data_IF_122027863028
#
_entry.id   IF_122027863028
#
_cell.length_a   1.000
_cell.length_b   1.000
_cell.length_c   1.000
_cell.angle_alpha   90.00
_cell.angle_beta   90.00
_cell.angle_gamma   90.00
#
_symmetry.space_group_name_H-M   'P 1'
#
loop_
_entity.id
_entity.type
_entity.pdbx_description
1 polymer ?
#
# COMPACT_ATOMS: atom_id res chain seq x y z
N UNK A 1 -10.13 29.80 39.98
CA UNK A 1 -10.07 30.49 38.88
C UNK A 1 -8.79 30.65 37.81
N UNK A 2 -7.84 29.81 38.60
CA UNK A 2 -6.88 29.84 37.39
C UNK A 2 -6.50 28.20 36.72
N UNK A 3 -7.83 26.90 37.51
CA UNK A 3 -7.98 26.17 37.09
C UNK A 3 -8.83 26.36 35.27
N UNK A 4 -9.49 26.88 35.36
CA UNK A 4 -10.89 27.39 33.84
C UNK A 4 -9.42 27.87 32.53
N UNK A 5 -8.83 28.41 33.26
CA UNK A 5 -8.09 29.07 32.21
C UNK A 5 -6.94 28.26 31.49
N UNK A 6 -6.06 27.09 32.05
CA UNK A 6 -5.66 25.85 31.48
C UNK A 6 -6.75 24.84 30.46
N UNK A 7 -7.51 24.71 30.83
CA UNK A 7 -8.56 23.83 30.49
C UNK A 7 -9.21 24.49 29.08
N UNK A 8 -9.38 25.82 28.80
CA UNK A 8 -9.60 26.73 27.86
C UNK A 8 -8.48 27.00 26.48
N UNK A 9 -7.50 27.23 27.65
CA UNK A 9 -6.11 27.08 26.31
C UNK A 9 -5.81 25.87 25.55
N UNK A 10 -5.65 24.44 26.22
CA UNK A 10 -5.46 23.17 25.39
C UNK A 10 -6.43 23.10 24.56
N UNK A 11 -7.50 23.33 25.12
CA UNK A 11 -8.91 22.48 23.92
C UNK A 11 -8.95 24.25 22.94
N UNK A 12 -8.36 25.04 22.61
CA UNK A 12 -8.39 25.95 21.85
C UNK A 12 -7.08 24.95 21.03
N UNK A 13 -6.29 25.39 21.47
CA UNK A 13 -4.86 24.82 21.28
C UNK A 13 -5.36 23.39 19.94
N UNK A 14 -5.93 22.63 20.53
CA UNK A 14 -6.13 21.45 19.72
C UNK A 14 -7.21 21.50 18.64
N UNK A 15 -8.45 21.97 18.94
CA UNK A 15 -9.55 22.83 17.82
C UNK A 15 -8.13 23.46 16.29
N UNK A 16 -7.57 24.42 17.21
CA UNK A 16 -6.38 25.06 15.85
C UNK A 16 -5.78 23.83 15.28
N UNK A 17 -5.09 23.02 15.58
CA UNK A 17 -4.78 22.08 15.48
C UNK A 17 -5.65 21.23 14.28
N UNK A 18 -6.69 20.99 15.05
CA UNK A 18 -7.57 20.45 14.05
C UNK A 18 -7.71 20.96 12.69
N UNK A 19 -8.05 22.26 12.60
CA UNK A 19 -8.21 23.13 11.09
C UNK A 19 -6.83 23.33 10.64
N UNK A 20 -6.15 23.47 10.99
CA UNK A 20 -4.50 23.10 10.62
C UNK A 20 -4.72 21.62 9.57
N UNK A 21 -4.63 20.80 10.47
CA UNK A 21 -4.74 19.24 9.81
C UNK A 21 -5.75 19.18 8.43
N UNK A 22 -6.90 19.77 9.20
CA UNK A 22 -7.74 19.54 7.73
C UNK A 22 -7.34 20.33 6.50
N UNK A 23 -6.89 21.70 6.91
CA UNK A 23 -6.25 22.16 5.60
C UNK A 23 -5.04 21.54 5.19
N UNK A 24 -4.08 21.05 5.56
CA UNK A 24 -3.16 20.50 4.91
C UNK A 24 -3.60 18.65 4.36
N UNK A 25 -4.58 18.05 4.52
CA UNK A 25 -5.13 17.24 4.03
C UNK A 25 -4.72 15.70 5.23
N UNK A 26 -4.40 16.04 6.53
CA UNK A 26 -3.80 15.28 7.56
C UNK A 26 -4.60 15.18 8.46
N UNK A 27 -4.64 14.18 8.98
CA UNK A 27 -5.40 13.58 10.57
C UNK A 27 -4.59 14.73 11.78
N UNK A 28 -5.41 14.70 12.73
CA UNK A 28 -4.95 15.62 13.80
C UNK A 28 -3.73 15.10 14.57
N UNK A 29 -4.17 13.44 14.61
CA UNK A 29 -2.77 12.65 15.38
C UNK A 29 -1.89 12.71 14.72
N UNK A 30 -1.72 12.93 13.27
CA UNK A 30 -0.46 12.71 12.31
C UNK A 30 0.38 13.89 12.36
N UNK A 31 -0.84 15.22 12.72
CA UNK A 31 -0.15 16.83 12.75
C UNK A 31 0.91 16.75 14.22
N UNK A 32 -0.19 16.45 15.72
CA UNK A 32 0.47 16.83 16.48
C UNK A 32 0.94 15.76 16.90
N UNK A 33 1.06 14.81 16.26
CA UNK A 33 1.46 13.13 17.16
C UNK A 33 0.67 12.56 18.43
N UNK A 34 -0.12 13.30 18.43
CA UNK A 34 -1.25 12.81 20.27
C UNK A 34 -1.83 11.85 19.45
N UNK A 35 -1.98 10.66 19.94
CA UNK A 35 -2.50 9.71 20.08
C UNK A 35 -3.22 9.20 21.34
N UNK A 36 -3.25 9.70 21.85
CA UNK A 36 -3.55 9.36 23.62
C UNK A 36 -5.11 9.30 23.51
N UNK A 37 -5.75 10.41 22.93
CA UNK A 37 -7.54 9.49 22.84
C UNK A 37 -7.97 9.24 21.64
N UNK A 38 -7.17 8.58 20.61
CA UNK A 38 -7.29 7.60 19.54
C UNK A 38 -7.31 6.12 19.49
N UNK A 39 -8.66 5.63 19.76
CA UNK A 39 -8.42 4.05 19.60
C UNK A 39 -7.58 3.56 18.16
N UNK A 40 -7.60 2.14 18.23
CA UNK A 40 -7.41 0.93 17.35
C UNK A 40 -7.94 1.52 15.89
N UNK A 41 -8.94 1.61 15.77
CA UNK A 41 -9.62 1.69 14.84
C UNK A 41 -9.95 3.17 14.38
N UNK A 42 -9.93 4.39 14.92
CA UNK A 42 -9.85 5.57 14.52
C UNK A 42 -8.19 5.97 14.05
N UNK A 43 -7.51 5.12 14.77
CA UNK A 43 -6.32 5.35 14.18
C UNK A 43 -6.21 5.07 12.70
N UNK A 44 -6.53 3.59 12.73
CA UNK A 44 -6.39 2.89 11.03
C UNK A 44 -7.38 3.95 10.38
N UNK A 45 -8.44 4.37 10.43
CA UNK A 45 -9.10 4.78 9.68
C UNK A 45 -8.30 6.92 9.42
N UNK A 46 -7.98 7.60 10.42
CA UNK A 46 -7.33 8.20 10.31
C UNK A 46 -5.66 8.28 9.14
N UNK A 47 -5.14 7.58 9.60
CA UNK A 47 -4.10 6.98 9.15
C UNK A 47 -4.45 6.21 7.17
N UNK A 48 -5.76 6.21 7.15
CA UNK A 48 -6.26 5.89 5.66
C UNK A 48 -6.29 6.57 4.87
N UNK A 49 -6.84 7.81 5.49
CA UNK A 49 -7.57 9.10 4.75
C UNK A 49 -6.23 9.88 4.76
N UNK A 50 -5.26 10.20 5.55
CA UNK A 50 -4.18 10.54 4.89
C UNK A 50 -3.23 9.88 3.93
N UNK A 51 -3.25 8.58 4.18
CA UNK A 51 -2.93 7.70 2.76
C UNK A 51 -2.95 8.22 1.21
N UNK A 52 -4.59 8.12 1.24
CA UNK A 52 -5.43 8.05 0.30
C UNK A 52 -5.19 9.76 -0.25
N UNK A 53 -4.92 11.15 0.74
CA UNK A 53 -4.96 12.20 0.12
C UNK A 53 -3.45 11.99 -0.44
N UNK A 54 -2.25 11.56 0.00
CA UNK A 54 -0.95 11.16 -0.19
C UNK A 54 -0.70 10.65 -1.81
N UNK A 55 -2.18 9.63 -1.95
CA UNK A 55 -1.54 9.05 -2.71
C UNK A 55 -2.27 9.71 -4.22
N UNK A 56 -3.30 10.29 -3.80
CA UNK A 56 -2.98 11.52 -5.05
C UNK A 56 -2.22 12.24 -5.26
N UNK A 57 -1.71 13.22 -4.42
CA UNK A 57 -0.66 13.72 -5.16
C UNK A 57 0.58 12.96 -5.19
N UNK A 58 1.53 11.93 -4.57
CA UNK A 58 1.86 11.10 -5.26
C UNK A 58 2.08 10.94 -7.26
N UNK A 59 0.46 10.57 -7.21
CA UNK A 59 0.36 10.45 -8.94
C UNK A 59 0.21 11.49 -9.00
N UNK A 60 -0.46 12.80 -8.58
CA UNK A 60 -0.18 14.13 -9.95
C UNK A 60 1.28 14.90 -9.79
N UNK A 61 1.85 14.91 -8.84
CA UNK A 61 3.25 15.08 -8.90
C UNK A 61 4.26 14.41 -9.31
N UNK A 62 4.73 13.28 -8.43
CA UNK A 62 6.23 12.48 -8.57
C UNK A 62 5.69 11.48 -10.32
N UNK A 63 4.10 10.83 -10.04
CA UNK A 63 4.23 10.37 -11.70
C UNK A 63 3.68 10.91 -12.68
N UNK A 64 3.48 11.85 -12.58
CA UNK A 64 3.28 12.80 -13.82
C UNK A 64 4.88 13.21 -14.57
N UNK A 65 5.86 13.75 -13.52
CA UNK A 65 7.23 14.11 -13.45
C UNK A 65 8.01 12.79 -14.21
N UNK A 66 7.97 11.83 -13.25
CA UNK A 66 8.13 10.34 -13.21
C UNK A 66 7.96 9.39 -14.87
N UNK A 67 6.52 10.03 -15.29
CA UNK A 67 6.16 9.23 -16.68
C UNK A 67 6.45 10.56 -18.07
N UNK A 68 6.95 12.03 -17.69
CA UNK A 68 7.60 12.67 -18.70
C UNK A 68 8.98 12.15 -18.55
N UNK A 69 9.91 12.19 -17.62
CA UNK A 69 11.16 11.48 -17.91
C UNK A 69 11.33 10.51 -18.78
N UNK A 70 10.56 9.32 -18.20
CA UNK A 70 10.09 7.62 -18.96
C UNK A 70 9.81 7.98 -20.74
N UNK A 71 8.66 9.21 -21.12
CA UNK A 71 8.33 9.10 -21.79
C UNK A 71 10.22 9.81 -22.94
N UNK A 72 10.58 11.03 -22.63
CA UNK A 72 11.81 11.28 -23.08
C UNK A 72 12.61 10.04 -23.41
N UNK A 73 13.00 9.36 -22.51
CA UNK A 73 14.60 8.10 -22.49
C UNK A 73 13.45 7.25 -23.49
N UNK A 74 12.15 6.96 -23.20
CA UNK A 74 11.72 5.94 -24.32
C UNK A 74 11.55 6.35 -25.89
N UNK A 75 11.16 7.53 -26.16
CA UNK A 75 11.91 8.05 -27.25
C UNK A 75 13.26 7.90 -27.78
N UNK A 76 14.11 8.58 -27.08
CA UNK A 76 15.23 7.89 -27.28
C UNK A 76 15.98 6.73 -27.64
N UNK A 77 15.51 5.62 -26.95
CA UNK A 77 15.59 4.78 -26.56
C UNK A 77 15.31 3.76 -27.97
N UNK A 78 13.60 4.09 -28.64
CA UNK A 78 13.28 3.78 -29.76
C UNK A 78 13.85 4.42 -31.12
N UNK A 79 14.29 5.46 -31.10
CA UNK A 79 15.00 6.29 -32.06
C UNK A 79 16.90 5.21 -32.50
N UNK A 80 17.28 5.20 -31.37
CA UNK A 80 18.58 4.80 -31.24
C UNK A 80 18.49 3.40 -31.37
N UNK A 81 17.30 2.62 -31.82
CA UNK A 81 17.10 1.12 -32.04
C UNK A 81 17.22 0.63 -30.69
N UNK A 82 17.52 0.70 -29.37
CA UNK A 82 18.00 0.06 -28.61
C UNK A 82 16.69 -0.76 -28.37
N UNK A 83 15.35 -0.30 -28.15
CA UNK A 83 14.30 -1.08 -28.36
C UNK A 83 13.60 -1.37 -29.54
N UNK A 84 13.30 -2.65 -30.04
CA UNK A 84 12.33 -2.92 -31.39
C UNK A 84 10.85 -2.37 -30.73
N UNK A 85 10.59 -1.31 -31.38
CA UNK A 85 8.76 -0.75 -31.31
C UNK A 85 7.99 -2.36 -31.79
N UNK A 86 7.30 -2.30 -30.75
CA UNK A 86 6.15 -3.29 -31.17
C UNK A 86 5.54 -2.94 -32.04
N UNK A 87 4.63 -3.86 -32.76
CA UNK A 87 3.47 -3.68 -33.87
C UNK A 87 2.65 -2.88 -33.12
N UNK A 88 2.16 -1.64 -33.76
CA UNK A 88 1.08 -0.75 -33.17
C UNK A 88 0.71 -0.43 -33.96
N UNK A 89 -0.95 -0.07 -33.80
CA UNK A 89 -1.75 1.06 -35.16
C UNK A 89 -1.21 2.53 -35.46
N UNK A 90 -0.78 3.06 -33.99
CA UNK A 90 -0.20 4.36 -34.02
C UNK A 90 1.32 4.32 -33.18
N UNK A 91 2.13 5.57 -34.37
CA UNK A 91 3.35 5.28 -33.99
C UNK A 91 3.83 6.01 -32.32
N UNK A 92 4.40 5.87 -31.93
CA UNK A 92 5.39 6.77 -30.81
C UNK A 92 4.87 8.50 -30.73
N UNK A 93 5.13 8.90 -32.08
CA UNK A 93 4.35 10.69 -32.15
C UNK A 93 3.05 10.66 -32.01
N UNK A 94 2.38 9.99 -32.77
CA UNK A 94 0.46 9.98 -32.69
C UNK A 94 0.26 9.66 -31.32
N UNK A 95 0.54 8.64 -30.74
CA UNK A 95 0.41 8.47 -29.55
C UNK A 95 1.39 7.79 -28.33
N UNK A 96 1.83 9.36 -27.92
CA UNK A 96 2.94 8.88 -26.66
C UNK A 96 2.82 8.66 -25.79
N UNK A 97 1.35 9.70 -24.91
CA UNK A 97 0.90 9.40 -23.77
C UNK A 97 0.30 7.81 -23.90
N UNK A 98 -0.01 6.99 -24.65
CA UNK A 98 -0.34 5.82 -24.78
C UNK A 98 0.82 4.67 -24.79
N UNK A 99 2.00 5.29 -25.36
CA UNK A 99 3.25 4.50 -25.32
C UNK A 99 3.76 4.79 -24.35
N UNK A 100 4.28 5.69 -23.46
CA UNK A 100 4.40 5.99 -22.30
C UNK A 100 3.79 5.90 -20.58
N UNK A 101 2.80 5.38 -20.95
CA UNK A 101 1.71 4.97 -20.06
C UNK A 101 2.79 3.83 -18.70
N UNK A 102 2.73 4.78 -17.56
CA UNK A 102 3.47 3.44 -16.68
C UNK A 102 3.17 3.96 -15.26
N UNK A 103 3.16 2.92 -14.47
CA UNK A 103 2.97 3.08 -13.10
C UNK A 103 3.75 3.12 -12.06
N UNK A 104 3.80 3.99 -11.06
CA UNK A 104 4.78 4.01 -10.27
C UNK A 104 4.94 3.98 -9.01
N UNK A 105 5.29 2.65 -8.55
CA UNK A 105 5.31 2.37 -7.58
C UNK A 105 6.34 3.45 -6.78
N UNK A 106 5.87 3.52 -5.35
CA UNK A 106 6.23 4.41 -4.48
C UNK A 106 6.35 3.95 -3.06
N UNK A 107 6.76 4.75 -1.96
CA UNK A 107 7.06 3.92 -0.92
C UNK A 107 5.44 3.15 -0.13
N UNK A 108 5.95 2.47 0.65
CA UNK A 108 4.44 1.18 1.04
C UNK A 108 3.69 1.72 2.18
N UNK A 109 2.50 1.52 1.88
CA UNK A 109 1.41 2.11 3.03
C UNK A 109 1.90 1.21 4.65
N UNK A 110 2.69 1.83 5.49
CA UNK A 110 2.74 1.26 7.11
C UNK A 110 1.33 0.20 7.46
N UNK A 111 1.53 -0.98 7.95
CA UNK A 111 0.80 -2.08 8.23
C UNK A 111 0.64 -1.56 9.55
N UNK A 112 -0.42 -1.79 10.03
CA UNK A 112 -1.09 -1.22 11.44
C UNK A 112 -1.58 -2.39 12.20
N UNK A 113 -1.98 -3.31 11.24
CA UNK A 113 -2.35 -5.04 11.23
C UNK A 113 -1.76 -5.58 10.49
N UNK A 114 -0.74 -6.32 10.79
CA UNK A 114 0.27 -6.94 9.90
C UNK A 114 -0.39 -8.15 9.16
N UNK A 115 -1.01 -9.05 10.64
CA UNK A 115 -1.47 -10.16 9.87
C UNK A 115 -2.87 -10.27 9.40
N UNK A 116 -3.66 -8.99 9.47
CA UNK A 116 -5.41 -8.72 9.13
C UNK A 116 -5.05 -8.51 7.21
N UNK A 117 -3.96 -7.67 7.36
CA UNK A 117 -4.30 -7.12 6.23
C UNK A 117 -3.26 -8.16 5.30
N UNK A 118 -2.72 -8.91 5.72
CA UNK A 118 -1.72 -10.20 4.86
C UNK A 118 -2.99 -10.62 3.87
N UNK A 119 -4.11 -11.11 5.19
CA UNK A 119 -4.76 -12.34 5.12
C UNK A 119 -6.15 -11.35 3.92
N UNK A 120 -6.44 -10.53 4.44
CA UNK A 120 -7.01 -9.89 3.04
C UNK A 120 -6.46 -9.37 2.28
N UNK A 121 -4.88 -9.27 1.88
CA UNK A 121 -4.44 -9.47 0.70
C UNK A 121 -4.75 -10.41 -0.49
N UNK A 122 -4.28 -11.92 0.60
CA UNK A 122 -4.26 -13.30 0.03
C UNK A 122 -6.04 -13.61 -0.51
N UNK A 123 -6.86 -13.08 0.60
CA UNK A 123 -8.17 -13.31 0.27
C UNK A 123 -8.88 -12.33 -1.39
N UNK A 124 -8.11 -11.54 -1.49
CA UNK A 124 -8.57 -10.52 -2.57
C UNK A 124 -7.59 -10.98 -3.77
N UNK A 125 -6.46 -11.66 -3.50
CA UNK A 125 -6.00 -12.15 -4.85
C UNK A 125 -6.41 -13.67 -5.37
N UNK A 126 -6.80 -14.46 -4.20
CA UNK A 126 -7.56 -15.91 -4.41
C UNK A 126 -9.10 -15.76 -4.88
N UNK A 127 -9.82 -14.92 -4.12
CA UNK A 127 -11.27 -14.70 -4.84
C UNK A 127 -11.04 -13.92 -6.27
N UNK A 128 -9.64 -12.91 -6.99
CA UNK A 128 -9.35 -12.93 -8.07
C UNK A 128 -9.96 -11.22 -8.26
N UNK A 129 -10.07 -10.71 -7.11
CA UNK A 129 -10.70 -8.99 -7.06
C UNK A 129 -9.53 -8.10 -7.39
N UNK A 130 -7.67 -8.92 -6.70
CA UNK A 130 -6.58 -8.32 -7.40
C UNK A 130 -5.65 -8.88 -7.69
N UNK A 131 -4.08 -8.44 -7.71
CA UNK A 131 -3.73 -9.06 -8.32
C UNK A 131 -2.27 -9.04 -7.46
N UNK A 132 -1.22 -10.06 -7.76
CA UNK A 132 -0.03 -9.71 -7.16
C UNK A 132 0.68 -8.23 -7.20
N UNK A 133 0.92 -8.18 -8.24
CA UNK A 133 1.17 -6.42 -8.49
C UNK A 133 0.32 -5.53 -7.77
N UNK A 134 -0.63 -5.34 -7.97
CA UNK A 134 -1.51 -4.72 -7.40
C UNK A 134 -1.07 -4.49 -5.68
N UNK A 135 -1.74 -6.08 -4.85
CA UNK A 135 -1.31 -6.16 -3.91
C UNK A 135 0.32 -5.93 -3.19
N UNK A 136 1.58 -6.18 -3.71
CA UNK A 136 2.84 -5.75 -3.53
C UNK A 136 3.16 -4.56 -3.95
N UNK A 137 2.57 -3.74 -4.77
CA UNK A 137 2.66 -2.23 -4.84
C UNK A 137 2.01 -1.45 -3.76
N UNK A 138 1.02 -2.03 -3.02
CA UNK A 138 0.75 -1.34 -1.58
C UNK A 138 2.06 -1.21 -0.61
N UNK A 139 3.00 -2.46 -0.29
CA UNK A 139 3.48 -2.65 0.28
C UNK A 139 5.16 -1.84 -0.22
N UNK A 140 5.13 -1.38 -1.58
CA UNK A 140 6.20 -0.75 -1.92
C UNK A 140 7.31 -1.19 -3.28
N UNK A 141 6.58 -2.87 -3.11
CA UNK A 141 7.27 -3.18 -3.61
C UNK A 141 7.18 -4.18 -5.45
N UNK A 142 8.06 -4.63 -5.91
CA UNK A 142 7.69 -5.09 -6.90
C UNK A 142 7.45 -6.44 -7.01
N UNK A 143 6.74 -6.78 -7.68
CA UNK A 143 6.22 -8.25 -8.08
C UNK A 143 7.57 -8.80 -8.52
N UNK A 144 8.15 -8.67 -10.04
CA UNK A 144 8.94 -9.57 -10.39
C UNK A 144 10.05 -9.60 -10.13
N UNK A 145 10.27 -8.27 -8.40
CA UNK A 145 11.95 -8.50 -8.09
C UNK A 145 11.50 -9.70 -6.94
N UNK A 146 10.58 -9.60 -6.37
CA UNK A 146 9.62 -10.53 -5.46
C UNK A 146 9.78 -12.20 -5.57
N UNK A 147 8.89 -12.11 -6.73
CA UNK A 147 9.34 -13.43 -7.47
C UNK A 147 10.40 -14.38 -8.39
N UNK A 148 11.29 -13.47 -8.77
CA UNK A 148 12.87 -13.79 -8.92
C UNK A 148 13.61 -13.96 -7.91
N UNK A 149 13.07 -13.46 -6.29
CA UNK A 149 14.03 -13.55 -5.03
C UNK A 149 13.22 -14.85 -4.70
N UNK A 150 11.92 -15.15 -4.66
CA UNK A 150 11.32 -16.55 -4.13
C UNK A 150 11.74 -17.50 -5.11
N UNK A 151 11.66 -17.75 -5.75
CA UNK A 151 12.33 -18.71 -6.94
C UNK A 151 13.86 -19.06 -6.39
N UNK A 152 14.73 -18.05 -6.73
CA UNK A 152 16.42 -18.49 -6.30
C UNK A 152 16.37 -18.96 -4.70
N UNK A 153 15.67 -18.12 -3.66
CA UNK A 153 15.47 -18.93 -2.52
C UNK A 153 14.43 -20.02 -2.47
N UNK A 154 14.03 -21.33 -2.87
CA UNK A 154 13.20 -21.90 -3.16
C UNK A 154 14.47 -22.92 -3.97
N UNK A 155 15.40 -22.66 -4.65
CA UNK A 155 15.85 -23.24 -5.07
C UNK A 155 17.54 -23.76 -3.96
N UNK A 156 17.76 -22.23 -3.44
CA UNK A 156 18.53 -22.59 -2.34
C UNK A 156 18.34 -23.24 -1.41
N UNK A 157 17.12 -23.60 -0.80
CA UNK A 157 16.49 -24.33 0.09
C UNK A 157 16.58 -25.74 -0.02
N UNK A 158 15.96 -25.87 -1.40
CA UNK A 158 16.20 -27.16 -1.78
C UNK A 158 17.32 -27.95 -2.35
N UNK A 159 18.35 -26.90 -2.37
CA UNK A 159 19.63 -27.71 -2.43
C UNK A 159 20.48 -27.86 -1.19
N UNK A 160 19.84 -26.94 -0.41
CA UNK A 160 20.32 -26.95 0.99
C UNK A 160 19.45 -28.22 2.15
N UNK A 161 18.95 -28.51 1.31
CA UNK A 161 17.48 -29.69 1.88
C UNK A 161 16.74 -29.22 3.38
N UNK A 162 16.41 -28.31 3.06
CA UNK A 162 15.18 -27.18 4.00
C UNK A 162 14.19 -27.40 3.55
N UNK A 163 13.25 -27.91 4.24
CA UNK A 163 11.81 -27.79 3.51
C UNK A 163 11.46 -26.33 3.23
N UNK A 164 10.43 -26.21 2.42
CA UNK A 164 9.56 -25.42 2.24
C UNK A 164 9.24 -24.59 3.56
N UNK A 165 9.16 -23.26 3.49
CA UNK A 165 8.51 -22.89 4.52
C UNK A 165 7.27 -22.90 4.78
N UNK A 166 7.29 -23.37 5.54
CA UNK A 166 5.71 -23.45 6.73
C UNK A 166 4.85 -22.62 7.10
N UNK A 167 4.43 -21.44 6.34
CA UNK A 167 3.82 -20.28 7.02
C UNK A 167 2.41 -20.30 7.00
N UNK A 168 2.08 -20.42 5.52
CA UNK A 168 0.22 -20.10 5.00
C UNK A 168 -0.63 -21.32 5.61
N UNK A 169 -0.05 -22.48 5.09
CA UNK A 169 -0.69 -23.76 5.36
C UNK A 169 -1.04 -23.91 6.99
N UNK A 170 -0.08 -23.92 8.06
CA UNK A 170 -0.77 -24.25 9.49
C UNK A 170 -1.46 -23.16 9.62
N UNK A 171 -1.11 -22.21 9.70
CA UNK A 171 -1.60 -20.76 10.35
C UNK A 171 -3.46 -20.66 9.61
N UNK A 172 -3.06 -20.39 8.61
CA UNK A 172 -4.36 -20.56 7.59
C UNK A 172 -5.82 -22.13 8.38
N UNK A 173 -4.89 -23.16 8.59
CA UNK A 173 -5.82 -24.20 8.73
C UNK A 173 -6.34 -23.91 10.45
N UNK A 174 -5.40 -23.53 10.98
CA UNK A 174 -5.73 -23.29 12.76
C UNK A 174 -6.80 -21.95 12.66
N UNK A 175 -6.91 -20.68 11.94
CA UNK A 175 -7.54 -19.77 12.30
C UNK A 175 -9.07 -20.31 11.67
N UNK A 176 -8.75 -21.06 10.32
CA UNK A 176 -10.49 -21.85 10.24
C UNK A 176 -10.89 -22.78 10.93
N UNK A 177 -9.99 -23.62 12.02
CA UNK A 177 -10.69 -24.09 13.07
C UNK A 177 -10.81 -23.17 14.26
N UNK A 178 -10.36 -22.40 14.42
CA UNK A 178 -10.71 -21.39 15.46
C UNK A 178 -12.24 -20.66 15.04
N UNK A 179 -12.76 -20.23 13.90
CA UNK A 179 -13.09 -19.51 13.17
C UNK A 179 -14.73 -20.21 13.80
N UNK A 180 -14.35 -21.65 13.35
CA UNK A 180 -15.46 -22.63 12.66
C UNK A 180 -15.78 -23.06 14.66
N UNK A 181 -15.03 -22.71 15.62
CA UNK A 181 -15.65 -23.07 16.96
C UNK A 181 -16.38 -21.73 17.21
N UNK A 182 -15.83 -20.35 17.34
CA UNK A 182 -16.35 -19.68 17.64
C UNK A 182 -18.34 -19.56 17.28
N UNK A 183 -18.46 -20.12 15.67
CA UNK A 183 -19.71 -20.07 15.46
C UNK A 183 -19.97 -21.66 15.83
N UNK A 184 -19.57 -22.41 16.33
CA UNK A 184 -20.57 -23.48 17.11
C UNK A 184 -20.80 -22.69 18.40
N UNK A 185 -19.77 -22.02 19.25
CA UNK A 185 -20.43 -21.76 20.81
C UNK A 185 -20.94 -20.57 20.60
N UNK A 186 -21.32 -20.02 19.37
CA UNK A 186 -22.82 -18.95 18.98
C UNK A 186 -23.96 -19.35 18.74
N UNK A 187 -23.80 -20.57 18.50
CA UNK A 187 -25.41 -21.32 17.91
C UNK A 187 -25.32 -22.16 19.35
N UNK A 188 -24.21 -22.52 20.13
CA UNK A 188 -24.63 -23.82 21.35
C UNK A 188 -25.49 -22.48 22.58
N UNK A 189 -25.25 -21.15 22.51
CA UNK A 189 -25.92 -19.82 23.30
C UNK A 189 -27.31 -19.35 23.03
#
# INVERSE_FOLDING_TARGET
TAQDSDNGFSALEQALLRYIAAGLGVSYEQLSRDYSQVSYSSARASANESWRYFLGRRRFIAGRLATQMFSCWLEEALIRGVIRAPRARFSFWEARSSWSRSEWIGAGRMAIDGLKEVQEAVMRIEAGLSTYEKELAIMGEDYQEIFRQQVRESEERRTAGLSRPVWITDTYQQQIAASRQTEEEKRAT
#
